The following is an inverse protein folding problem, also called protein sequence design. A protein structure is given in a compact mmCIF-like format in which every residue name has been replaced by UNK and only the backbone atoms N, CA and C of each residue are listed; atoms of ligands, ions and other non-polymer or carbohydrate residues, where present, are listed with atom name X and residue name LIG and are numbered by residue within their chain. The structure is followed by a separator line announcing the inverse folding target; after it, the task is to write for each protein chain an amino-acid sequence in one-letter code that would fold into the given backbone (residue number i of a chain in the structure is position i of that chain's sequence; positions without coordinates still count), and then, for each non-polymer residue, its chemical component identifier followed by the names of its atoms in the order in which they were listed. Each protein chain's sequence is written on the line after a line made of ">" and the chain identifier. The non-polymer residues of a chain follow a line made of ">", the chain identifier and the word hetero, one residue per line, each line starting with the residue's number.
data_IF_422703251477
#
_entry.id   IF_422703251477
#
_cell.length_a   1.000
_cell.length_b   1.000
_cell.length_c   1.000
_cell.angle_alpha   90.00
_cell.angle_beta   90.00
_cell.angle_gamma   90.00
#
_symmetry.space_group_name_H-M   'P 1'
#
loop_
_entity.id
_entity.type
_entity.pdbx_description
1 polymer ?
#
# COMPACT_ATOMS: atom_id res chain seq x y z
N UNK A 1 -24.44 -22.85 -40.78
CA UNK A 1 -25.00 -22.99 -39.36
C UNK A 1 -24.76 -21.97 -38.83
N UNK A 2 -25.45 -21.27 -37.86
CA UNK A 2 -25.22 -20.14 -37.56
C UNK A 2 -24.31 -20.13 -36.44
N UNK A 3 -22.85 -19.48 -36.57
CA UNK A 3 -21.63 -19.04 -35.78
C UNK A 3 -22.36 -19.27 -33.97
N UNK A 4 -22.29 -19.82 -33.47
CA UNK A 4 -23.00 -19.51 -32.22
C UNK A 4 -21.52 -18.38 -31.35
N UNK A 5 -21.70 -17.28 -31.17
CA UNK A 5 -20.29 -16.64 -30.23
C UNK A 5 -20.77 -17.01 -28.78
N UNK A 6 -19.44 -17.70 -28.56
CA UNK A 6 -19.68 -17.79 -27.13
C UNK A 6 -18.65 -16.84 -25.97
N UNK A 7 -19.61 -16.38 -25.56
CA UNK A 7 -19.54 -15.28 -24.52
C UNK A 7 -18.87 -16.10 -23.24
N UNK A 8 -17.24 -15.87 -23.08
CA UNK A 8 -16.62 -16.39 -22.14
C UNK A 8 -17.16 -15.21 -20.76
N UNK A 9 -17.30 -15.97 -19.60
CA UNK A 9 -18.23 -15.19 -18.17
C UNK A 9 -16.47 -15.14 -17.84
N UNK A 10 -16.20 -13.56 -16.95
CA UNK A 10 -14.82 -13.80 -16.35
C UNK A 10 -14.89 -14.47 -15.30
N UNK A 11 -13.44 -14.80 -14.57
CA UNK A 11 -13.57 -15.48 -12.98
C UNK A 11 -13.59 -14.53 -12.32
N UNK A 12 -15.09 -14.65 -11.64
CA UNK A 12 -15.52 -14.14 -10.28
C UNK A 12 -14.81 -14.17 -9.04
N UNK A 13 -13.14 -14.56 -9.31
CA UNK A 13 -12.27 -14.91 -8.06
C UNK A 13 -11.38 -15.26 -8.43
N UNK A 14 -9.88 -14.88 -7.25
CA UNK A 14 -8.74 -15.06 -7.09
C UNK A 14 -8.16 -15.38 -6.08
N UNK A 15 -7.28 -16.99 -6.81
CA UNK A 15 -6.57 -17.67 -5.38
C UNK A 15 -5.15 -17.23 -5.26
N UNK A 16 -4.42 -16.72 -4.29
CA UNK A 16 -2.97 -17.08 -3.91
C UNK A 16 -2.96 -17.96 -2.72
N UNK A 17 -1.07 -18.23 -3.38
CA UNK A 17 -0.46 -19.25 -2.22
C UNK A 17 -0.23 -18.47 -1.86
N UNK A 18 0.24 -17.91 -0.09
CA UNK A 18 0.53 -17.14 0.67
C UNK A 18 1.26 -18.07 1.62
N UNK A 19 2.41 -18.59 1.50
CA UNK A 19 3.28 -19.44 2.48
C UNK A 19 2.68 -21.13 2.27
N UNK A 20 2.09 -21.58 2.93
CA UNK A 20 1.80 -22.82 3.03
C UNK A 20 -0.20 -23.35 3.20
N UNK A 21 -0.69 -22.10 2.66
CA UNK A 21 -1.63 -21.70 2.38
C UNK A 21 -2.83 -21.13 1.37
N UNK A 22 -3.62 -21.50 0.98
CA UNK A 22 -4.56 -20.52 -0.16
C UNK A 22 -5.65 -19.84 0.32
N UNK A 23 -5.27 -19.02 -0.49
CA UNK A 23 -6.16 -17.61 0.17
C UNK A 23 -7.17 -17.40 -1.33
N UNK A 24 -8.29 -17.27 -1.23
CA UNK A 24 -9.51 -17.00 -2.30
C UNK A 24 -10.04 -15.99 -2.13
N UNK A 25 -9.56 -14.54 -2.55
CA UNK A 25 -10.56 -13.62 -2.89
C UNK A 25 -11.94 -13.92 -3.65
N UNK A 26 -13.02 -12.89 -3.52
CA UNK A 26 -14.21 -13.02 -4.81
C UNK A 26 -14.09 -11.72 -5.20
N UNK A 27 -14.37 -11.25 -6.22
CA UNK A 27 -14.76 -10.22 -7.02
C UNK A 27 -16.37 -9.89 -6.96
N UNK A 28 -17.10 -10.31 -6.51
CA UNK A 28 -18.50 -9.93 -6.60
C UNK A 28 -18.74 -8.40 -5.99
N UNK A 29 -19.31 -7.95 -7.01
CA UNK A 29 -19.24 -6.10 -6.86
C UNK A 29 -19.39 -5.38 -5.47
N UNK A 30 -19.69 -6.13 -4.29
CA UNK A 30 -20.34 -6.00 -3.39
C UNK A 30 -18.84 -5.25 -2.62
N UNK A 31 -18.49 -6.92 -2.52
CA UNK A 31 -16.77 -6.94 -1.71
C UNK A 31 -15.52 -6.26 -2.03
N UNK A 32 -15.66 -6.17 -3.73
CA UNK A 32 -14.59 -5.81 -4.26
C UNK A 32 -14.72 -4.10 -3.87
N UNK A 33 -15.69 -3.31 -4.12
CA UNK A 33 -15.98 -2.31 -3.83
C UNK A 33 -14.99 -1.83 -2.30
N UNK A 34 -15.62 -2.57 -1.53
CA UNK A 34 -15.32 -2.46 -0.43
C UNK A 34 -13.35 -2.52 0.02
N UNK A 35 -12.65 -3.91 -0.19
CA UNK A 35 -11.43 -3.51 0.05
C UNK A 35 -10.86 -2.80 -0.97
N UNK A 36 -11.75 -2.25 -2.21
CA UNK A 36 -10.44 -1.58 -2.89
C UNK A 36 -11.08 -0.04 -2.35
N UNK A 37 -11.89 0.13 -1.57
CA UNK A 37 -12.01 1.57 -0.73
C UNK A 37 -10.86 1.63 0.66
N UNK A 38 -10.91 0.37 1.22
CA UNK A 38 -9.75 0.17 2.17
C UNK A 38 -8.50 0.63 1.38
N UNK A 39 -8.31 -0.43 0.78
CA UNK A 39 -6.75 -0.23 0.02
C UNK A 39 -6.44 1.48 -0.15
N UNK A 40 -7.38 2.17 -0.87
CA UNK A 40 -7.17 3.57 -0.90
C UNK A 40 -6.90 4.41 0.11
N UNK A 41 -7.90 4.06 1.09
CA UNK A 41 -7.77 4.56 2.28
C UNK A 41 -5.79 4.26 3.18
N UNK A 42 -5.87 3.27 2.99
CA UNK A 42 -4.38 2.70 3.30
C UNK A 42 -3.10 3.95 2.24
N UNK A 43 -3.26 4.30 1.28
CA UNK A 43 -2.60 5.29 0.62
C UNK A 43 -2.63 6.33 0.47
N UNK A 44 -3.79 6.97 0.99
CA UNK A 44 -3.95 8.42 1.10
C UNK A 44 -3.53 8.58 2.72
N UNK A 45 -2.96 7.42 3.48
CA UNK A 45 -2.64 7.43 4.60
C UNK A 45 -1.09 7.66 4.70
N UNK A 46 -0.85 7.06 4.14
CA UNK A 46 0.52 6.79 3.35
C UNK A 46 1.29 8.22 3.30
N UNK A 47 0.16 8.91 1.76
CA UNK A 47 0.62 10.32 1.47
C UNK A 47 0.96 11.22 2.39
N UNK A 48 -0.64 11.04 3.47
CA UNK A 48 -0.88 12.07 4.74
C UNK A 48 0.75 11.70 5.75
N UNK A 49 1.27 10.69 5.98
CA UNK A 49 2.34 10.99 6.64
C UNK A 49 3.50 11.21 5.99
N UNK A 50 3.81 11.13 4.83
CA UNK A 50 5.06 11.68 4.08
C UNK A 50 4.65 13.34 3.72
N UNK A 51 3.54 13.59 4.12
CA UNK A 51 3.49 15.00 4.01
C UNK A 51 4.00 15.67 5.27
N UNK A 52 3.36 14.43 6.69
CA UNK A 52 3.75 15.37 7.77
C UNK A 52 4.66 15.04 7.90
N UNK A 53 5.76 14.00 7.65
CA UNK A 53 7.36 13.79 7.78
C UNK A 53 7.90 14.88 7.13
N UNK A 54 7.60 15.12 5.93
CA UNK A 54 8.23 16.34 5.08
C UNK A 54 8.22 18.07 5.74
N UNK A 55 6.57 18.09 6.32
CA UNK A 55 6.76 19.19 7.01
C UNK A 55 7.68 19.67 8.23
N UNK A 56 7.34 18.40 8.99
CA UNK A 56 8.46 18.49 9.72
C UNK A 56 10.05 18.60 9.40
N UNK A 57 10.15 17.92 8.70
CA UNK A 57 11.95 18.10 8.16
C UNK A 57 11.96 19.66 7.56
N UNK A 58 11.05 20.08 7.32
CA UNK A 58 10.99 21.60 6.86
C UNK A 58 11.46 22.81 7.84
N UNK A 59 10.58 22.01 9.15
CA UNK A 59 10.36 22.97 10.65
C UNK A 59 11.42 22.93 11.07
N UNK A 60 12.16 21.52 11.28
CA UNK A 60 13.56 21.60 11.50
C UNK A 60 14.86 22.28 10.76
N UNK A 61 14.78 22.52 9.73
CA UNK A 61 15.60 23.48 8.70
C UNK A 61 15.62 25.05 9.24
N UNK A 62 14.14 25.39 9.14
CA UNK A 62 13.86 26.62 9.53
C UNK A 62 14.44 26.93 10.39
N UNK A 63 14.12 26.17 12.27
CA UNK A 63 14.86 26.48 13.83
C UNK A 63 16.56 26.13 13.38
N UNK A 64 17.15 25.21 12.72
CA UNK A 64 18.22 25.30 12.55
C UNK A 64 19.12 26.67 11.55
N UNK A 65 18.16 26.99 11.43
CA UNK A 65 18.48 28.53 9.99
C UNK A 65 18.48 29.67 11.52
N UNK A 66 17.47 29.69 11.84
CA UNK A 66 17.14 30.92 12.35
C UNK A 66 18.20 30.78 14.35
N UNK A 67 18.38 29.65 14.71
CA UNK A 67 19.55 29.11 15.67
C UNK A 67 21.07 29.69 15.19
N UNK A 68 21.17 29.46 13.62
CA UNK A 68 22.67 30.52 13.40
C UNK A 68 22.25 31.63 13.15
N UNK A 69 20.85 32.55 12.86
CA UNK A 69 21.01 33.89 13.07
C UNK A 69 21.14 34.41 14.27
N UNK A 70 20.39 33.47 14.96
CA UNK A 70 20.38 34.66 16.48
C UNK A 70 21.54 34.39 16.88
N UNK A 71 22.72 33.21 17.09
CA UNK A 71 24.37 33.07 17.66
C UNK A 71 24.95 33.88 16.81
N UNK A 72 25.11 34.70 15.81
CA UNK A 72 25.97 35.17 15.37
C UNK A 72 27.13 35.64 16.03
N UNK A 73 26.81 36.05 18.01
CA UNK A 73 27.99 36.19 18.44
C UNK A 73 28.31 35.41 19.40
N UNK A 74 27.75 34.28 19.64
CA UNK A 74 28.02 33.16 20.44
C UNK A 74 29.20 32.03 20.26
N UNK A 75 29.75 31.68 20.81
CA UNK A 75 31.09 30.41 20.86
C UNK A 75 30.49 28.98 20.20
N UNK A 76 30.84 28.66 18.94
CA UNK A 76 30.78 27.80 17.81
C UNK A 76 30.24 26.25 18.94
N UNK A 77 31.18 26.08 20.34
CA UNK A 77 30.80 25.43 20.96
C UNK A 77 29.36 25.22 21.39
N UNK A 78 29.03 25.97 21.95
CA UNK A 78 27.48 26.34 22.18
C UNK A 78 26.00 26.36 20.85
N UNK A 79 26.45 26.80 20.07
CA UNK A 79 25.71 26.39 18.52
C UNK A 79 25.20 24.99 18.48
N UNK A 80 26.88 24.39 18.03
CA UNK A 80 26.53 23.13 17.93
C UNK A 80 25.87 22.13 19.19
N UNK A 81 26.09 22.79 20.17
CA UNK A 81 25.47 22.22 21.35
C UNK A 81 24.24 22.18 21.04
N UNK A 82 23.19 23.44 21.00
CA UNK A 82 22.16 23.30 20.79
C UNK A 82 21.28 22.96 19.30
N UNK A 83 22.21 22.83 18.36
CA UNK A 83 21.99 22.00 17.41
C UNK A 83 21.79 20.52 17.40
N UNK A 84 22.62 19.85 17.94
CA UNK A 84 22.88 18.39 18.54
C UNK A 84 21.37 18.17 19.48
N UNK A 85 20.68 18.97 20.24
CA UNK A 85 19.77 18.71 20.83
C UNK A 85 18.63 19.29 20.13
N UNK A 86 18.84 19.92 19.04
CA UNK A 86 17.01 20.02 18.55
C UNK A 86 17.01 18.88 17.12
N UNK A 87 18.25 18.57 16.61
CA UNK A 87 18.42 17.70 15.71
C UNK A 87 17.82 16.19 16.95
N UNK A 88 18.21 15.90 18.05
CA UNK A 88 17.88 14.57 18.44
C UNK A 88 16.46 14.93 19.05
N UNK A 89 15.77 15.76 19.20
CA UNK A 89 14.30 16.63 19.43
C UNK A 89 13.60 15.61 17.87
N UNK A 90 13.79 16.12 17.05
CA UNK A 90 13.40 16.01 15.71
C UNK A 90 13.11 14.35 15.56
N UNK A 91 14.72 13.52 15.63
CA UNK A 91 14.79 12.50 15.43
C UNK A 91 13.97 11.44 16.49
N UNK A 92 13.60 12.09 17.43
CA UNK A 92 12.45 11.10 18.52
C UNK A 92 10.74 11.74 18.12
N UNK A 93 10.83 12.71 17.79
CA UNK A 93 9.45 12.92 17.19
C UNK A 93 9.19 12.41 15.99
N UNK A 94 10.32 11.95 14.81
CA UNK A 94 10.29 11.35 13.56
C UNK A 94 9.87 9.88 13.95
N UNK A 95 10.32 8.96 15.37
CA UNK A 95 10.07 7.61 15.39
C UNK A 95 9.12 7.49 15.90
N UNK A 96 8.29 8.55 17.18
CA UNK A 96 6.70 8.60 17.22
C UNK A 96 6.01 8.77 16.34
N UNK A 97 6.18 9.91 14.92
CA UNK A 97 4.91 9.52 14.35
C UNK A 97 5.02 8.73 13.02
N UNK A 98 6.76 8.05 12.99
CA UNK A 98 6.20 6.49 12.39
C UNK A 98 6.11 5.50 13.13
N UNK A 99 5.92 4.98 14.22
CA UNK A 99 5.45 4.16 15.53
C UNK A 99 3.74 4.31 15.40
N UNK A 100 3.56 5.75 15.22
CA UNK A 100 2.01 5.65 15.39
C UNK A 100 1.78 5.10 14.26
N UNK A 101 1.70 5.24 13.05
CA UNK A 101 1.83 4.90 11.85
C UNK A 101 1.97 3.47 11.44
N UNK A 102 2.76 3.06 11.71
CA UNK A 102 2.51 1.85 11.64
C UNK A 102 1.84 0.73 12.16
N UNK A 103 1.21 1.33 13.70
CA UNK A 103 0.16 0.80 14.45
C UNK A 103 -0.72 0.67 14.01
N UNK A 104 -1.79 2.20 13.18
CA UNK A 104 -2.11 2.11 12.70
C UNK A 104 -2.28 1.49 11.03
N UNK A 105 -1.53 1.18 10.44
CA UNK A 105 -0.99 0.36 9.33
C UNK A 105 -1.44 -0.94 9.52
N UNK A 106 -1.04 -1.18 10.58
CA UNK A 106 -1.08 -2.71 10.53
C UNK A 106 -2.59 -3.28 10.91
N UNK A 107 -3.41 -2.29 11.74
CA UNK A 107 -5.00 -2.81 11.34
C UNK A 107 -5.73 -2.46 10.65
N UNK A 108 -5.15 -1.40 9.70
CA UNK A 108 -5.63 -1.29 8.42
C UNK A 108 -5.56 -2.21 7.52
N UNK A 109 -4.15 -3.07 7.43
CA UNK A 109 -3.90 -4.24 6.48
C UNK A 109 -4.56 -5.21 7.03
N UNK A 110 -5.02 -5.72 8.43
CA UNK A 110 -5.29 -6.47 8.71
C UNK A 110 -7.43 -6.02 8.76
N UNK A 111 -7.59 -5.21 8.86
CA UNK A 111 -9.48 -5.17 8.42
C UNK A 111 -9.20 -5.42 6.53
N UNK A 112 -8.55 -5.12 5.93
CA UNK A 112 -8.80 -5.19 4.61
C UNK A 112 -8.30 -6.55 4.01
N UNK A 113 -6.74 -7.81 4.34
CA UNK A 113 -7.06 -8.75 4.50
C UNK A 113 -8.26 -9.55 5.24
N UNK A 114 -9.38 -9.54 6.01
CA UNK A 114 -10.10 -9.80 6.52
C UNK A 114 -11.13 -9.69 5.49
N UNK A 115 -11.35 -8.66 5.34
CA UNK A 115 -12.40 -8.23 3.90
C UNK A 115 -12.58 -8.75 3.04
N UNK A 116 -10.92 -9.03 2.09
CA UNK A 116 -10.64 -10.05 1.43
C UNK A 116 -10.74 -11.71 1.27
N UNK A 117 -10.24 -11.97 2.29
CA UNK A 117 -9.78 -13.33 2.52
C UNK A 117 -10.69 -14.14 3.68
N UNK A 118 -11.66 -13.10 4.27
CA UNK A 118 -12.30 -13.62 5.55
C UNK A 118 -12.04 -13.35 6.96
N UNK A 119 -11.99 -13.28 8.13
CA UNK A 119 -11.94 -13.62 9.72
C UNK A 119 -10.69 -13.94 9.89
N UNK A 120 -9.64 -12.78 10.54
CA UNK A 120 -8.46 -12.97 10.81
C UNK A 120 -7.76 -13.37 9.98
N UNK A 121 -7.78 -13.50 8.72
CA UNK A 121 -6.63 -13.77 7.64
C UNK A 121 -5.42 -12.58 7.46
N UNK A 122 -5.96 -11.43 7.98
CA UNK A 122 -4.53 -10.92 7.71
C UNK A 122 -3.88 -10.70 9.39
N UNK A 123 -3.98 -11.06 10.62
CA UNK A 123 -3.32 -11.74 11.71
C UNK A 123 -2.45 -13.04 10.90
N UNK A 124 -3.28 -13.87 10.22
CA UNK A 124 -2.42 -15.32 9.99
C UNK A 124 -1.38 -14.47 9.15
N UNK A 125 -1.78 -13.95 8.04
CA UNK A 125 -0.78 -13.25 7.25
C UNK A 125 0.30 -12.50 7.57
N UNK A 126 0.34 -11.54 8.72
CA UNK A 126 1.02 -11.28 9.42
C UNK A 126 1.87 -11.91 9.83
N UNK A 127 1.68 -13.00 10.82
CA UNK A 127 2.66 -14.12 11.01
C UNK A 127 3.04 -14.73 10.23
N UNK A 128 2.54 -15.28 9.14
CA UNK A 128 3.34 -15.89 8.00
C UNK A 128 4.25 -14.93 7.59
N UNK A 129 4.51 -13.65 7.31
CA UNK A 129 5.41 -12.42 7.42
C UNK A 129 6.11 -12.57 8.88
N UNK A 130 6.59 -13.53 9.05
CA UNK A 130 7.53 -13.37 10.63
C UNK A 130 7.08 -12.32 11.56
N UNK A 131 6.29 -11.38 11.54
CA UNK A 131 5.44 -9.69 12.27
C UNK A 131 6.15 -9.06 11.20
N UNK A 132 6.89 -9.28 10.37
CA UNK A 132 7.72 -7.67 9.63
C UNK A 132 6.09 -7.26 8.99
N UNK A 133 6.49 -6.03 9.41
CA UNK A 133 5.46 -5.10 8.98
C UNK A 133 6.26 -4.76 7.98
N UNK A 134 7.41 -4.79 7.62
CA UNK A 134 7.83 -4.19 6.14
C UNK A 134 7.37 -5.26 5.06
N UNK A 135 7.35 -6.62 5.09
CA UNK A 135 7.40 -7.68 4.80
C UNK A 135 5.98 -7.97 4.21
N UNK A 136 5.28 -8.04 5.59
CA UNK A 136 3.53 -7.71 5.89
C UNK A 136 2.73 -6.36 4.36
N UNK A 137 3.30 -5.49 3.96
CA UNK A 137 3.51 -4.42 3.63
C UNK A 137 3.51 -4.56 1.79
N UNK A 138 5.05 -5.48 2.24
CA UNK A 138 4.85 -5.82 0.56
C UNK A 138 4.26 -6.94 -0.24
N UNK A 139 3.62 -7.99 0.89
CA UNK A 139 2.74 -8.75 0.45
C UNK A 139 1.56 -8.08 0.36
N UNK A 140 1.00 -7.57 1.14
CA UNK A 140 -0.74 -6.43 0.80
C UNK A 140 -0.29 -5.97 -0.71
N UNK A 141 1.13 -5.01 -0.78
CA UNK A 141 1.20 -4.56 -2.09
C UNK A 141 0.98 -5.19 -3.69
N UNK A 142 1.55 -6.69 -3.72
CA UNK A 142 1.80 -7.66 -4.32
C UNK A 142 0.16 -7.89 -4.81
N UNK A 143 -0.53 -8.67 -3.49
CA UNK A 143 -1.80 -8.74 -3.60
C UNK A 143 -2.23 -8.01 -4.76
N UNK A 144 -2.56 -6.45 -4.53
CA UNK A 144 -3.45 -5.08 -4.47
C UNK A 144 -3.24 -5.35 -6.13
N UNK A 145 -1.91 -5.70 -6.32
CA UNK A 145 -1.09 -5.35 -7.61
C UNK A 145 -1.84 -6.15 -8.70
N UNK A 146 -1.56 -7.77 -8.00
CA UNK A 146 -2.51 -8.49 -8.91
C UNK A 146 -4.00 -8.57 -9.13
N UNK A 147 -5.02 -7.91 -8.57
CA UNK A 147 -5.99 -7.97 -8.03
C UNK A 147 -6.68 -6.70 -9.01
N UNK A 148 -5.05 -5.45 -9.00
CA UNK A 148 -5.98 -4.27 -10.05
C UNK A 148 -5.85 -4.68 -11.49
N UNK A 149 -4.42 -5.83 -11.85
CA UNK A 149 -4.40 -6.37 -12.88
C UNK A 149 -5.60 -7.79 -13.80
N UNK A 150 -5.98 -7.87 -12.69
CA UNK A 150 -7.26 -9.14 -12.98
C UNK A 150 -8.49 -8.26 -13.35
N UNK A 151 -8.60 -7.05 -12.59
CA UNK A 151 -10.08 -6.43 -12.72
C UNK A 151 -10.02 -5.25 -13.83
N UNK A 152 -8.93 -5.32 -14.39
CA UNK A 152 -8.88 -4.40 -14.80
C UNK A 152 -9.49 -4.51 -16.68
N UNK A 153 -10.71 -3.58 -16.82
CA UNK A 153 -11.39 -3.77 -18.13
C UNK A 153 -10.77 -3.71 -19.19
N UNK A 154 -9.73 -2.80 -19.66
CA UNK A 154 -9.19 -2.72 -20.88
C UNK A 154 -8.27 -3.96 -21.02
N UNK A 155 -7.78 -4.68 -19.97
CA UNK A 155 -7.08 -6.13 -20.38
C UNK A 155 -7.90 -7.23 -20.80
N UNK A 156 -8.98 -6.73 -20.40
CA UNK A 156 -10.08 -7.73 -20.85
C UNK A 156 -10.68 -7.61 -21.78
N UNK A 157 -10.83 -6.61 -22.59
CA UNK A 157 -10.94 -6.22 -23.71
C UNK A 157 -10.23 -6.79 -25.08
N UNK A 158 -9.01 -6.51 -24.46
CA UNK A 158 -7.79 -6.89 -25.84
C UNK A 158 -7.69 -7.78 -25.54
N UNK A 159 -7.74 -8.82 -24.73
CA UNK A 159 -7.82 -10.07 -24.53
C UNK A 159 -9.09 -11.07 -25.53
N UNK A 160 -10.27 -10.34 -24.97
CA UNK A 160 -11.14 -10.93 -26.02
C UNK A 160 -11.13 -10.07 -27.61
N UNK A 161 -10.25 -8.76 -27.39
CA UNK A 161 -10.40 -8.53 -29.20
C UNK A 161 -9.22 -9.75 -30.03
N UNK A 162 -8.20 -9.98 -29.35
CA UNK A 162 -6.62 -10.98 -29.63
C UNK A 162 -7.43 -12.22 -29.80
N UNK A 163 -8.27 -13.15 -28.84
CA UNK A 163 -9.32 -14.22 -29.22
C UNK A 163 -10.39 -14.42 -30.55
N UNK A 164 -10.91 -13.36 -30.91
CA UNK A 164 -11.31 -12.90 -31.65
C UNK A 164 -10.65 -12.79 -33.00
N UNK A 165 -9.76 -12.22 -33.48
CA UNK A 165 -8.87 -12.39 -34.18
C UNK A 165 -7.75 -13.67 -34.35
N UNK A 166 -7.91 -14.09 -33.47
CA UNK A 166 -7.34 -15.85 -33.48
C UNK A 166 -8.10 -16.59 -34.21
N UNK A 167 -9.63 -16.50 -33.82
CA UNK A 167 -10.84 -17.48 -34.65
C UNK A 167 -10.44 -17.30 -35.81
N UNK A 168 -10.60 -15.99 -36.20
CA UNK A 168 -10.89 -15.29 -37.63
C UNK A 168 -9.53 -16.22 -38.64
N UNK A 169 -8.48 -15.91 -37.50
CA UNK A 169 -7.04 -16.57 -38.58
C UNK A 169 -7.35 -17.98 -38.31
N UNK A 170 -8.09 -18.78 -37.57
CA UNK A 170 -8.22 -20.14 -38.00
C UNK A 170 -9.26 -20.58 -39.03
N UNK A 171 -10.22 -19.90 -39.27
CA UNK A 171 -11.73 -19.82 -40.32
C UNK A 171 -10.78 -19.50 -41.83
N UNK A 172 -9.61 -19.49 -42.08
CA UNK A 172 -8.90 -19.37 -43.28
C UNK A 172 -8.00 -20.86 -43.88
#
# INVERSE_FOLDING_TARGET
>A
MSDVIKLEVPSDSMTFEIGDKSYTVSFADKSFAVFTDQYNDIKMAEVKLQQELHHRSVELTDKESQLEKDMINEPMTALDHKKQVLQRRYLRMYDDIQNKYKIEAKERFYQLLDGMFGKDAGKKLYHTCNDSMVVFAKVVAQIMINVEQHTDISDYRDKYLQSITELRKNEQ
#
